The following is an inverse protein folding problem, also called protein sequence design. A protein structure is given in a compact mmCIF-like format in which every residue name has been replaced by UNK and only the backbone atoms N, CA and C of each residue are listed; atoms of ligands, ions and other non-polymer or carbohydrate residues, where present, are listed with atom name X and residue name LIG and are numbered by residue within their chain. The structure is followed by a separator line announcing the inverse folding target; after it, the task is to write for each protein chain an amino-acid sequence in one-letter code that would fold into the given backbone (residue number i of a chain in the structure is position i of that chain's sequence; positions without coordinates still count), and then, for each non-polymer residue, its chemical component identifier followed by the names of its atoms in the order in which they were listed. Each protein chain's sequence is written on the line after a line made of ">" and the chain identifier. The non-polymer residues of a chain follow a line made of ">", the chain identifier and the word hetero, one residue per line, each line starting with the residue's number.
data_IF_936854637818
#
_entry.id   IF_936854637818
#
_cell.length_a   1.000
_cell.length_b   1.000
_cell.length_c   1.000
_cell.angle_alpha   90.00
_cell.angle_beta   90.00
_cell.angle_gamma   90.00
#
_symmetry.space_group_name_H-M   'P 1'
#
loop_
_entity.id
_entity.type
_entity.pdbx_description
1 polymer ?
#
# COMPACT_ATOMS: atom_id res chain seq x y z
N UNK A 1 30.01 -28.27 11.71
CA UNK A 1 29.93 -28.11 10.51
C UNK A 1 28.55 -28.08 10.04
N UNK A 2 27.69 -26.99 10.13
CA UNK A 2 25.92 -27.09 10.02
C UNK A 2 25.72 -28.03 8.06
N UNK A 3 25.27 -28.97 7.89
CA UNK A 3 25.21 -29.42 6.40
C UNK A 3 24.40 -28.45 5.44
N UNK A 4 24.69 -28.10 4.23
CA UNK A 4 23.94 -27.38 3.33
C UNK A 4 22.43 -27.40 3.52
N UNK A 5 22.12 -28.92 4.04
CA UNK A 5 20.65 -29.33 4.01
C UNK A 5 20.22 -28.43 5.23
N UNK A 6 20.74 -28.47 6.28
CA UNK A 6 20.01 -27.86 7.57
C UNK A 6 19.98 -26.18 7.43
N UNK A 7 20.77 -25.58 6.78
CA UNK A 7 20.34 -24.34 6.03
C UNK A 7 19.60 -23.78 5.56
N UNK A 8 19.20 -24.71 4.75
CA UNK A 8 17.81 -24.68 3.83
C UNK A 8 16.77 -24.80 4.04
N UNK A 9 16.83 -25.54 5.19
CA UNK A 9 15.44 -26.53 5.93
C UNK A 9 15.18 -24.84 6.75
N UNK A 10 16.19 -24.54 7.60
CA UNK A 10 16.18 -22.70 8.57
C UNK A 10 15.87 -21.53 7.95
N UNK A 11 15.93 -22.13 6.13
CA UNK A 11 15.43 -20.74 5.59
C UNK A 11 13.84 -21.18 5.15
N UNK A 12 13.53 -22.32 5.01
CA UNK A 12 12.04 -22.78 4.33
C UNK A 12 11.25 -22.04 5.00
N UNK A 13 10.08 -21.31 4.75
CA UNK A 13 8.94 -20.83 5.17
C UNK A 13 7.97 -21.72 5.86
N UNK A 14 7.74 -21.72 7.15
CA UNK A 14 6.48 -22.77 7.80
C UNK A 14 5.50 -23.51 7.39
N UNK A 15 5.02 -22.13 6.59
CA UNK A 15 3.59 -22.92 5.69
C UNK A 15 4.03 -23.80 4.23
N UNK A 16 5.06 -23.73 3.83
CA UNK A 16 5.71 -24.45 2.97
C UNK A 16 6.14 -25.62 3.33
N UNK A 17 6.66 -25.67 4.68
CA UNK A 17 7.04 -27.32 5.33
C UNK A 17 5.66 -28.12 5.55
N UNK A 18 4.82 -27.11 6.28
CA UNK A 18 3.61 -27.46 6.27
C UNK A 18 3.22 -28.41 5.16
N UNK A 19 2.78 -27.67 3.95
CA UNK A 19 2.53 -28.21 2.73
C UNK A 19 3.49 -29.48 2.38
N UNK A 20 4.40 -29.39 2.38
CA UNK A 20 5.32 -30.78 2.04
C UNK A 20 5.10 -32.11 3.40
N UNK A 21 4.98 -31.71 4.36
CA UNK A 21 4.33 -32.17 5.52
C UNK A 21 2.94 -33.24 4.95
N UNK A 22 2.12 -32.44 4.42
CA UNK A 22 0.54 -32.54 3.63
C UNK A 22 1.17 -33.99 2.08
N UNK A 23 1.54 -33.66 1.63
CA UNK A 23 2.37 -34.58 0.35
C UNK A 23 2.71 -35.39 0.96
N UNK A 24 4.09 -35.65 2.12
CA UNK A 24 4.64 -36.39 2.32
C UNK A 24 3.52 -37.85 3.38
N UNK A 25 2.87 -37.15 4.03
CA UNK A 25 1.40 -37.73 4.62
C UNK A 25 0.60 -38.25 3.55
N UNK A 26 0.62 -38.21 2.28
CA UNK A 26 -0.47 -38.41 1.23
C UNK A 26 -1.77 -37.81 1.16
N UNK A 27 -1.68 -36.89 1.89
CA UNK A 27 -2.83 -35.79 1.40
C UNK A 27 -2.35 -34.48 0.78
N UNK A 28 -1.74 -34.29 -0.42
CA UNK A 28 -0.99 -33.51 -1.21
C UNK A 28 -2.17 -32.89 -1.86
N UNK A 29 -3.75 -33.16 -2.53
CA UNK A 29 -4.76 -32.32 -2.36
C UNK A 29 -5.39 -31.47 -1.25
N UNK A 30 -5.30 -31.95 -0.35
CA UNK A 30 -5.90 -31.39 0.87
C UNK A 30 -4.79 -29.94 1.04
N UNK A 31 -3.69 -30.22 1.54
CA UNK A 31 -3.00 -29.62 1.50
C UNK A 31 -2.89 -27.97 0.72
N UNK A 32 -2.58 -28.21 -1.07
CA UNK A 32 -3.30 -27.88 -2.00
C UNK A 32 -4.00 -27.00 -1.90
N UNK A 33 -5.04 -27.41 -1.52
CA UNK A 33 -6.75 -27.21 -1.68
C UNK A 33 -6.69 -25.72 -0.31
N UNK A 34 -6.04 -26.21 1.10
CA UNK A 34 -5.82 -25.40 1.68
C UNK A 34 -4.97 -24.00 1.30
N UNK A 35 -3.81 -24.42 1.00
CA UNK A 35 -3.11 -23.51 0.54
C UNK A 35 -3.62 -22.49 -0.38
N UNK A 36 -4.40 -22.53 -0.83
CA UNK A 36 -5.18 -22.25 -2.65
C UNK A 36 -6.31 -20.95 -1.74
N UNK A 37 -6.69 -21.94 -1.12
CA UNK A 37 -8.16 -21.23 -0.54
C UNK A 37 -7.65 -20.44 1.16
N UNK A 38 -6.45 -20.69 1.48
CA UNK A 38 -5.92 -19.39 2.61
C UNK A 38 -5.70 -17.99 1.95
N UNK A 39 -4.70 -18.57 0.77
CA UNK A 39 -4.07 -17.58 -0.02
C UNK A 39 -5.36 -16.84 -0.33
N UNK A 40 -6.47 -17.16 -1.12
CA UNK A 40 -7.17 -16.63 -1.64
C UNK A 40 -8.11 -15.71 -0.54
N UNK A 41 -8.72 -16.35 0.51
CA UNK A 41 -9.01 -15.81 1.79
C UNK A 41 -8.18 -14.39 2.37
N UNK A 42 -6.87 -14.66 2.28
CA UNK A 42 -6.06 -12.76 2.68
C UNK A 42 -6.37 -12.23 1.21
N UNK A 43 -6.33 -12.48 0.37
CA UNK A 43 -6.27 -11.41 -1.40
C UNK A 43 -7.85 -11.07 -1.10
N UNK A 44 -8.78 -12.20 -0.48
CA UNK A 44 -10.12 -11.51 -0.30
C UNK A 44 -10.36 -10.34 0.71
N UNK A 45 -9.63 -11.07 1.79
CA UNK A 45 -10.29 -10.04 3.17
C UNK A 45 -9.63 -8.64 2.46
N UNK A 46 -7.85 -8.53 2.26
CA UNK A 46 -8.00 -7.21 1.69
C UNK A 46 -8.10 -6.36 0.83
N UNK A 47 -9.07 -7.08 0.14
CA UNK A 47 -9.58 -6.26 -1.11
C UNK A 47 -11.11 -5.95 -0.86
N UNK A 48 -11.64 -6.50 0.17
CA UNK A 48 -12.82 -6.05 1.06
C UNK A 48 -12.26 -5.20 2.37
N UNK A 49 -11.30 -4.88 2.87
CA UNK A 49 -10.62 -3.79 3.48
C UNK A 49 -10.76 -2.75 2.81
N UNK A 50 -10.14 -2.76 1.24
CA UNK A 50 -9.93 -1.59 0.30
C UNK A 50 -11.07 -0.84 0.11
N UNK A 51 -12.35 -2.05 -0.38
CA UNK A 51 -13.14 -1.54 -0.76
C UNK A 51 -14.20 -0.81 0.28
N UNK A 52 -14.25 -1.56 1.67
CA UNK A 52 -14.89 -0.70 3.01
C UNK A 52 -14.13 0.84 3.10
N UNK A 53 -13.02 0.93 2.79
CA UNK A 53 -11.93 2.02 3.05
C UNK A 53 -12.55 3.13 1.74
N UNK A 54 -12.38 2.70 0.87
CA UNK A 54 -13.13 3.23 -0.71
C UNK A 54 -14.42 3.68 -0.22
N UNK A 55 -15.61 2.75 0.31
CA UNK A 55 -16.78 3.33 0.50
C UNK A 55 -16.77 4.34 1.73
N UNK A 56 -16.59 4.36 2.60
CA UNK A 56 -16.72 5.67 3.64
C UNK A 56 -15.78 6.82 3.68
N UNK A 57 -14.16 6.63 2.72
CA UNK A 57 -13.53 8.00 2.43
C UNK A 57 -13.19 8.55 1.05
N UNK A 58 -14.08 7.66 0.38
CA UNK A 58 -14.38 7.96 -1.36
C UNK A 58 -13.15 8.60 -2.36
N UNK A 59 -12.79 9.22 -2.79
CA UNK A 59 -11.75 9.84 -3.52
C UNK A 59 -10.45 10.17 -2.61
N UNK A 60 -10.57 10.38 -1.26
CA UNK A 60 -9.76 10.92 -0.14
C UNK A 60 -8.54 9.12 0.26
N UNK A 61 -9.49 8.25 0.09
CA UNK A 61 -9.13 6.43 0.44
C UNK A 61 -7.79 6.39 0.12
N UNK A 62 -6.78 6.40 0.72
CA UNK A 62 -5.41 5.88 0.84
C UNK A 62 -5.15 5.09 -0.39
N UNK A 63 -5.92 4.09 -0.95
CA UNK A 63 -5.55 2.60 -1.29
C UNK A 63 -6.74 2.29 -2.54
N UNK A 64 -6.89 3.53 -3.58
CA UNK A 64 -7.73 4.00 -4.54
C UNK A 64 -8.94 4.92 -4.63
N UNK A 65 -8.47 5.79 -3.64
CA UNK A 65 -9.32 7.27 -4.07
C UNK A 65 -8.48 7.76 -5.34
N UNK A 66 -9.58 8.81 -6.22
CA UNK A 66 -8.32 9.05 -7.40
C UNK A 66 -7.78 10.13 -6.98
N UNK A 67 -7.78 10.91 -5.65
CA UNK A 67 -7.32 11.91 -5.99
C UNK A 67 -5.48 11.74 -5.34
N UNK A 68 -5.23 10.80 -5.37
CA UNK A 68 -3.59 9.89 -5.33
C UNK A 68 -3.31 10.05 -6.74
N UNK A 69 -3.80 9.83 -7.51
CA UNK A 69 -3.51 9.40 -8.60
C UNK A 69 -3.62 10.79 -9.71
N UNK A 70 -4.51 11.81 -9.43
CA UNK A 70 -4.36 12.97 -9.77
C UNK A 70 -3.79 13.98 -9.12
N UNK A 71 -3.22 13.59 -8.14
CA UNK A 71 -2.05 14.40 -7.64
C UNK A 71 -0.71 14.50 -7.72
N UNK A 72 -0.38 12.85 -7.77
CA UNK A 72 0.56 12.06 -8.68
C UNK A 72 1.14 12.91 -10.17
N UNK A 73 -0.13 12.79 -10.76
CA UNK A 73 0.47 13.15 -12.72
C UNK A 73 0.49 14.52 -12.42
N UNK A 74 -0.15 15.73 -11.61
CA UNK A 74 0.12 17.11 -11.20
C UNK A 74 1.66 17.18 -10.92
N UNK A 75 2.38 15.83 -9.63
CA UNK A 75 3.80 16.38 -9.32
C UNK A 75 4.37 16.04 -10.71
N UNK A 76 4.15 15.15 -11.95
CA UNK A 76 4.90 14.72 -13.01
C UNK A 76 4.88 15.80 -13.82
N UNK A 77 3.32 16.35 -14.10
CA UNK A 77 2.87 17.74 -15.71
C UNK A 77 4.22 18.84 -14.61
N UNK A 78 4.18 19.24 -13.01
CA UNK A 78 5.16 20.52 -12.95
C UNK A 78 6.01 19.99 -12.90
N UNK A 79 6.80 18.55 -12.79
CA UNK A 79 8.40 18.03 -12.33
C UNK A 79 8.84 18.39 -13.75
N UNK A 80 7.98 17.94 -15.34
CA UNK A 80 8.27 18.15 -16.45
C UNK A 80 8.43 19.70 -16.74
N UNK A 81 7.25 20.47 -16.84
CA UNK A 81 7.07 22.07 -16.79
C UNK A 81 8.48 22.43 -15.85
N UNK A 82 8.65 22.07 -14.98
CA UNK A 82 10.64 22.42 -14.48
C UNK A 82 11.48 22.55 -15.73
N UNK A 83 11.74 21.01 -15.73
CA UNK A 83 12.71 20.91 -16.75
C UNK A 83 13.01 21.69 -17.86
N UNK A 84 11.62 21.31 -18.56
CA UNK A 84 11.81 22.48 -19.68
C UNK A 84 11.97 23.81 -19.20
N UNK A 85 11.40 24.54 -18.63
CA UNK A 85 11.82 25.57 -18.18
C UNK A 85 13.31 25.96 -17.31
N UNK A 86 13.85 24.79 -17.20
CA UNK A 86 15.30 24.82 -16.73
C UNK A 86 16.19 25.42 -18.02
N UNK A 87 16.16 24.80 -19.29
CA UNK A 87 16.35 24.93 -20.30
C UNK A 87 17.51 23.91 -20.24
N UNK A 88 17.46 23.07 -19.62
CA UNK A 88 18.28 21.42 -19.19
C UNK A 88 17.75 20.76 -20.93
N UNK A 89 19.63 20.44 -21.20
CA UNK A 89 19.21 20.37 -22.90
C UNK A 89 18.05 20.97 -23.46
N UNK A 90 17.64 21.67 -23.50
CA UNK A 90 16.20 22.49 -24.51
C UNK A 90 16.36 23.78 -24.96
N UNK A 91 15.78 23.72 -25.57
CA UNK A 91 15.80 25.26 -25.86
C UNK A 91 14.06 25.97 -24.98
N UNK A 92 14.48 26.90 -24.23
CA UNK A 92 13.01 26.95 -23.50
C UNK A 92 12.05 27.27 -24.36
N UNK A 93 12.50 28.68 -25.46
CA UNK A 93 11.83 29.44 -26.07
C UNK A 93 10.78 28.39 -27.26
N UNK A 94 11.39 27.33 -27.63
CA UNK A 94 10.92 26.22 -28.52
C UNK A 94 10.09 25.76 -27.63
N UNK A 95 10.13 25.33 -26.09
CA UNK A 95 9.16 24.68 -24.95
C UNK A 95 8.46 25.18 -24.57
N UNK A 96 8.63 26.31 -24.45
CA UNK A 96 7.68 27.88 -24.23
C UNK A 96 5.91 27.48 -23.99
N UNK A 97 5.27 26.61 -25.08
CA UNK A 97 4.19 26.58 -25.43
C UNK A 97 3.71 24.83 -24.14
N UNK A 98 4.69 24.08 -24.38
CA UNK A 98 4.85 22.77 -23.95
C UNK A 98 4.57 22.67 -22.40
N UNK A 99 5.50 24.07 -22.26
CA UNK A 99 5.55 24.12 -20.56
C UNK A 99 4.60 25.09 -19.53
N UNK A 100 3.83 25.71 -20.61
CA UNK A 100 2.48 26.61 -20.57
C UNK A 100 1.30 25.10 -20.34
N UNK A 101 1.70 24.40 -20.97
CA UNK A 101 0.40 23.23 -21.54
C UNK A 101 0.60 22.65 -19.89
N UNK A 102 1.59 22.45 -19.52
CA UNK A 102 2.11 21.03 -18.95
C UNK A 102 1.80 22.05 -17.14
N UNK A 103 1.91 22.95 -17.02
CA UNK A 103 1.18 23.72 -15.95
C UNK A 103 0.41 23.70 -15.63
N UNK A 104 -0.33 23.85 -16.79
CA UNK A 104 -2.04 24.23 -16.58
C UNK A 104 -2.57 23.38 -16.24
N UNK A 105 -2.00 21.96 -17.26
CA UNK A 105 -2.52 20.64 -16.46
C UNK A 105 -2.08 20.43 -15.40
N UNK A 106 -1.05 20.68 -14.45
CA UNK A 106 -0.48 20.34 -13.58
C UNK A 106 -1.39 21.36 -12.18
N UNK A 107 -1.82 22.71 -12.98
CA UNK A 107 -2.60 23.76 -11.70
C UNK A 107 -4.10 22.87 -11.49
N UNK A 108 -4.62 22.60 -12.91
CA UNK A 108 -6.12 22.23 -13.20
C UNK A 108 -6.38 20.81 -12.13
N UNK A 109 -5.40 19.90 -12.31
CA UNK A 109 -5.37 19.00 -11.87
C UNK A 109 -5.47 19.09 -10.24
N UNK A 110 -4.42 19.98 -9.95
CA UNK A 110 -4.10 20.40 -8.09
C UNK A 110 -5.61 20.94 -7.80
N UNK A 111 -5.91 21.66 -8.51
CA UNK A 111 -7.65 22.53 -8.12
C UNK A 111 -8.73 22.03 -7.96
N UNK A 112 -8.36 20.49 -8.79
CA UNK A 112 -10.05 19.80 -8.93
C UNK A 112 -9.59 18.78 -7.76
N UNK A 113 -8.66 18.36 -7.56
CA UNK A 113 -8.12 17.85 -6.31
C UNK A 113 -8.60 18.73 -5.03
N UNK A 114 -7.98 19.62 -5.04
CA UNK A 114 -8.36 20.40 -3.70
C UNK A 114 -10.20 21.16 -3.41
N UNK A 115 -10.65 21.36 -4.64
CA UNK A 115 -12.29 21.58 -4.86
C UNK A 115 -12.81 19.88 -4.39
N UNK A 116 -12.38 18.86 -4.49
CA UNK A 116 -13.10 18.07 -4.87
C UNK A 116 -12.69 17.32 -2.89
N UNK A 117 -11.54 17.39 -2.23
CA UNK A 117 -11.78 17.20 -1.02
C UNK A 117 -12.13 18.60 0.12
N UNK A 118 -12.14 19.71 -0.51
CA UNK A 118 -12.93 20.15 0.18
C UNK A 118 -12.12 20.91 1.96
N UNK A 119 -12.94 21.37 3.14
CA UNK A 119 -12.40 21.81 4.17
C UNK A 119 -12.07 20.24 4.85
N UNK A 120 -11.84 19.24 4.73
CA UNK A 120 -11.47 18.03 5.62
C UNK A 120 -10.42 17.71 5.83
N UNK A 121 -9.96 16.96 6.12
CA UNK A 121 -8.34 16.42 6.68
C UNK A 121 -8.01 15.55 5.68
N UNK A 122 -6.96 15.88 5.53
CA UNK A 122 -6.25 14.86 4.42
C UNK A 122 -5.18 13.70 4.81
N UNK A 123 -4.97 12.33 4.37
CA UNK A 123 -3.84 11.44 5.17
C UNK A 123 -2.57 12.19 4.70
N UNK A 124 -1.53 12.00 4.97
CA UNK A 124 0.06 11.79 5.13
C UNK A 124 0.16 11.91 3.60
N UNK A 125 -0.14 10.92 3.28
CA UNK A 125 0.64 10.65 1.96
C UNK A 125 -0.54 11.35 1.03
N UNK A 126 -1.30 11.49 0.91
CA UNK A 126 -1.33 13.30 0.11
C UNK A 126 -0.53 14.54 0.17
N UNK A 127 -0.70 14.99 1.83
CA UNK A 127 -0.06 16.01 2.05
C UNK A 127 1.45 16.05 1.24
N UNK A 128 2.07 14.38 1.18
CA UNK A 128 3.27 14.51 0.51
C UNK A 128 3.61 14.91 -0.66
N UNK A 129 2.13 14.57 -1.40
CA UNK A 129 2.17 14.65 -3.04
C UNK A 129 1.66 16.18 -2.98
N UNK A 130 1.08 16.41 -1.84
CA UNK A 130 0.78 18.28 -2.56
C UNK A 130 2.17 19.14 -2.32
N UNK A 131 2.95 18.60 -1.43
CA UNK A 131 4.48 19.15 -1.20
C UNK A 131 5.06 19.14 -2.46
N UNK A 132 4.85 17.63 -3.48
CA UNK A 132 5.60 17.82 -4.46
C UNK A 132 5.50 18.44 -5.48
N UNK A 133 3.93 18.62 -5.61
CA UNK A 133 3.06 19.70 -6.40
C UNK A 133 3.49 21.22 -6.62
N UNK A 134 3.53 21.44 -4.98
CA UNK A 134 4.01 22.76 -4.61
C UNK A 134 5.47 23.19 -4.96
N UNK A 135 6.32 22.31 -5.21
CA UNK A 135 7.72 22.28 -5.25
C UNK A 135 8.14 22.15 -6.53
N UNK A 136 7.16 21.52 -7.02
CA UNK A 136 7.59 20.84 -8.64
C UNK A 136 7.17 22.16 -9.62
N UNK A 137 5.86 22.79 -8.78
CA UNK A 137 5.53 24.34 -9.87
C UNK A 137 5.76 25.32 -9.38
N UNK A 138 6.24 25.35 -7.70
CA UNK A 138 7.51 26.77 -7.98
C UNK A 138 9.03 26.46 -8.35
N UNK A 139 9.71 25.29 -8.56
CA UNK A 139 10.78 25.57 -9.01
C UNK A 139 10.56 25.65 -10.70
N UNK A 140 9.33 25.08 -11.34
CA UNK A 140 8.91 25.85 -13.05
C UNK A 140 8.66 27.19 -12.68
N UNK A 141 8.35 27.90 -11.58
CA UNK A 141 7.83 29.27 -11.88
C UNK A 141 9.03 29.86 -11.49
N UNK A 142 10.15 29.75 -10.40
CA UNK A 142 11.70 30.07 -10.53
C UNK A 142 12.54 30.17 -11.51
N UNK A 143 12.36 29.21 -12.24
CA UNK A 143 13.13 28.90 -13.75
C UNK A 143 12.68 29.63 -14.96
N UNK A 144 11.32 30.12 -14.67
CA UNK A 144 10.66 30.97 -15.74
C UNK A 144 10.90 32.87 -15.72
N UNK A 145 10.63 32.70 -14.33
CA UNK A 145 11.43 34.10 -13.30
C UNK A 145 12.51 34.89 -13.54
N UNK A 146 13.34 33.75 -13.45
CA UNK A 146 14.71 34.04 -13.82
C UNK A 146 15.37 34.80 -15.68
N UNK A 147 14.28 34.93 -16.28
CA UNK A 147 14.07 35.19 -17.56
C UNK A 147 13.25 36.25 -18.31
N UNK A 148 13.27 37.09 -19.49
CA UNK A 148 12.01 37.96 -19.84
C UNK A 148 11.03 37.30 -19.43
N UNK A 149 10.29 38.32 -19.28
CA UNK A 149 8.99 37.94 -19.12
C UNK A 149 8.00 38.08 -20.11
N UNK A 150 7.46 36.52 -20.19
CA UNK A 150 6.44 36.12 -21.91
C UNK A 150 5.12 36.04 -21.19
N UNK A 151 4.34 35.96 -22.00
CA UNK A 151 2.83 35.26 -22.25
C UNK A 151 2.82 33.72 -21.29
N UNK A 152 3.42 32.92 -21.43
CA UNK A 152 4.24 31.77 -20.52
C UNK A 152 3.94 31.87 -18.55
N UNK A 153 4.20 32.87 -18.62
CA UNK A 153 4.45 33.85 -17.18
C UNK A 153 3.77 33.31 -16.44
N UNK A 154 2.45 34.13 -16.99
CA UNK A 154 1.28 34.77 -15.59
C UNK A 154 0.83 32.99 -15.63
N UNK A 155 0.84 32.03 -16.28
CA UNK A 155 0.49 30.86 -16.63
C UNK A 155 1.28 29.93 -15.42
N UNK A 156 2.73 29.74 -15.69
CA UNK A 156 3.33 28.57 -14.57
C UNK A 156 3.41 29.86 -13.36
N UNK A 157 3.51 31.11 -13.50
CA UNK A 157 3.39 31.71 -11.64
C UNK A 157 1.78 31.24 -11.20
N UNK A 158 0.65 31.55 -11.87
CA UNK A 158 -0.37 31.19 -11.28
C UNK A 158 -0.75 30.04 -10.87
N UNK A 159 0.13 29.09 -11.56
CA UNK A 159 -0.17 27.35 -11.20
C UNK A 159 0.95 27.36 -9.95
N UNK A 160 1.94 27.72 -9.83
CA UNK A 160 2.81 27.35 -8.48
C UNK A 160 2.24 28.74 -7.07
N UNK A 161 1.45 29.52 -7.48
CA UNK A 161 0.77 30.17 -6.66
C UNK A 161 -0.71 28.83 -6.32
N UNK A 162 -1.19 27.89 -7.04
CA UNK A 162 -2.16 27.33 -6.43
C UNK A 162 -1.63 26.14 -5.68
N UNK A 163 -0.68 26.08 -6.11
CA UNK A 163 -0.09 25.09 -5.46
C UNK A 163 0.78 25.18 -3.90
N UNK A 164 1.05 26.35 -3.97
CA UNK A 164 1.71 26.78 -2.35
C UNK A 164 0.81 26.95 -1.28
N UNK A 165 -0.81 27.84 -2.44
CA UNK A 165 -1.56 27.78 -1.78
C UNK A 165 -2.84 26.83 -1.36
N UNK A 166 -2.80 25.67 -2.12
CA UNK A 166 -3.32 24.21 -1.46
C UNK A 166 -2.16 23.70 -0.06
N UNK A 167 -0.93 23.71 -0.70
CA UNK A 167 -0.24 22.99 0.84
C UNK A 167 -0.81 23.81 2.11
N UNK A 168 -0.76 25.20 2.22
CA UNK A 168 -0.98 25.97 3.30
C UNK A 168 -2.28 25.80 3.69
N UNK A 169 -3.59 25.76 2.48
CA UNK A 169 -4.91 25.17 3.18
C UNK A 169 -4.84 23.73 3.91
N UNK A 170 -4.31 22.88 3.13
CA UNK A 170 -3.90 21.61 3.65
C UNK A 170 -3.48 21.26 4.85
N UNK A 171 -2.57 22.39 5.11
CA UNK A 171 -1.64 22.74 6.85
C UNK A 171 -2.78 23.46 7.44
N UNK A 172 -3.47 24.39 7.43
CA UNK A 172 -4.31 24.58 7.79
C UNK A 172 -5.76 24.06 8.55
N UNK A 173 -5.62 22.96 7.53
CA UNK A 173 -7.28 22.30 7.60
C UNK A 173 -6.97 21.48 9.20
N UNK A 174 -5.25 20.67 8.57
CA UNK A 174 -5.14 19.77 9.76
C UNK A 174 -4.94 20.36 10.73
N UNK A 175 -4.68 21.63 10.97
CA UNK A 175 -4.71 22.54 12.54
C UNK A 175 -6.05 22.85 12.68
N UNK A 176 -6.44 23.09 11.73
CA UNK A 176 -8.17 23.40 12.76
C UNK A 176 -8.83 22.25 12.60
N UNK A 177 -8.29 20.67 12.79
CA UNK A 177 -9.47 19.48 12.65
C UNK A 177 -8.36 18.62 13.11
N UNK A 178 -7.88 18.34 14.07
CA UNK A 178 -7.41 17.54 14.74
C UNK A 178 -7.80 16.16 15.33
N UNK A 179 -9.04 15.96 15.17
CA UNK A 179 -10.13 14.33 15.21
C UNK A 179 -9.96 14.13 13.91
N UNK A 180 -10.34 15.00 13.00
CA UNK A 180 -10.68 14.40 11.66
C UNK A 180 -9.26 13.82 11.43
N UNK A 181 -8.08 14.72 11.72
CA UNK A 181 -6.64 14.39 11.39
C UNK A 181 -6.30 12.91 11.40
N UNK A 182 -6.48 12.98 12.99
CA UNK A 182 -5.74 11.86 13.59
C UNK A 182 -6.95 10.70 13.06
N UNK A 183 -7.84 10.60 12.94
CA UNK A 183 -9.07 9.29 12.34
C UNK A 183 -8.34 8.66 10.77
N UNK A 184 -8.13 10.36 10.19
CA UNK A 184 -7.33 10.12 8.74
C UNK A 184 -6.14 9.45 8.34
N UNK A 185 -4.85 9.78 9.80
CA UNK A 185 -3.67 9.22 9.81
C UNK A 185 -3.55 7.78 10.48
N UNK A 186 -4.98 7.26 11.23
CA UNK A 186 -4.43 5.92 11.55
C UNK A 186 -5.51 5.52 11.15
N UNK A 187 -6.52 5.67 9.85
CA UNK A 187 -7.21 4.80 9.31
C UNK A 187 -7.19 3.35 9.02
N UNK A 188 -5.74 3.24 8.34
CA UNK A 188 -4.94 1.69 7.58
C UNK A 188 -5.33 1.09 9.07
N UNK A 189 -4.79 1.18 10.12
CA UNK A 189 -4.79 0.32 11.00
C UNK A 189 -5.90 0.04 11.63
N UNK A 190 -7.09 1.28 12.29
CA UNK A 190 -8.21 1.39 12.29
C UNK A 190 -9.39 0.18 11.23
N UNK A 191 -9.07 0.11 10.20
CA UNK A 191 -9.66 -0.64 9.10
C UNK A 191 -9.29 -2.20 8.99
N UNK A 192 -7.60 -2.81 9.09
CA UNK A 192 -7.25 -3.63 9.33
C UNK A 192 -7.95 -4.64 10.65
N UNK A 193 -7.87 -3.66 11.97
CA UNK A 193 -8.55 -3.70 13.61
C UNK A 193 -10.13 -4.35 13.18
N UNK A 194 -10.84 -3.63 12.06
CA UNK A 194 -12.56 -3.79 11.83
C UNK A 194 -12.37 -5.43 11.11
N UNK A 195 -11.54 -5.59 10.17
CA UNK A 195 -11.61 -6.75 9.64
C UNK A 195 -10.66 -7.80 10.04
N UNK A 196 -9.90 -7.91 10.81
CA UNK A 196 -9.55 -8.81 12.08
C UNK A 196 -10.44 -9.99 12.72
N UNK A 197 -11.97 -9.24 13.02
CA UNK A 197 -12.30 -10.82 13.53
C UNK A 197 -13.13 -11.65 12.47
N UNK A 198 -13.15 -10.49 10.72
CA UNK A 198 -13.44 -11.54 9.89
C UNK A 198 -12.62 -12.47 8.91
N UNK A 199 -11.27 -12.04 10.05
CA UNK A 199 -10.10 -13.08 9.23
C UNK A 199 -9.89 -14.03 10.02
N UNK A 200 -10.00 -13.46 11.21
CA UNK A 200 -9.97 -15.01 12.63
C UNK A 200 -10.77 -16.12 12.15
N UNK A 201 -11.86 -15.72 11.73
CA UNK A 201 -13.21 -16.26 11.99
C UNK A 201 -13.28 -16.95 10.91
N UNK A 202 -12.19 -16.98 9.58
CA UNK A 202 -12.45 -17.20 8.07
C UNK A 202 -10.95 -18.19 8.78
N UNK A 203 -10.05 -18.12 9.30
CA UNK A 203 -9.34 -18.92 9.84
C UNK A 203 -9.66 -20.11 11.17
N UNK A 204 -10.46 -19.86 11.64
CA UNK A 204 -10.84 -20.80 12.96
C UNK A 204 -12.07 -21.72 11.37
N UNK A 205 -12.44 -20.98 10.84
CA UNK A 205 -13.76 -22.16 9.60
C UNK A 205 -12.48 -23.06 9.12
N UNK A 206 -11.89 -22.63 7.72
CA UNK A 206 -10.46 -23.27 7.40
C UNK A 206 -10.17 -24.33 8.50
N UNK A 207 -9.38 -23.89 9.73
CA UNK A 207 -8.77 -24.73 10.48
C UNK A 207 -10.09 -26.13 10.66
N UNK A 208 -11.22 -25.93 10.83
CA UNK A 208 -12.22 -27.03 11.27
C UNK A 208 -13.30 -27.45 10.05
N UNK A 209 -12.63 -26.87 8.27
CA UNK A 209 -12.66 -27.96 7.29
C UNK A 209 -11.84 -29.26 7.63
N UNK A 210 -10.60 -28.22 7.61
CA UNK A 210 -9.48 -29.44 7.33
C UNK A 210 -9.25 -30.65 8.45
N UNK A 211 -9.73 -30.15 9.99
CA UNK A 211 -9.75 -31.10 10.85
C UNK A 211 -10.85 -32.09 10.72
N UNK A 212 -12.08 -31.66 10.22
CA UNK A 212 -13.07 -32.27 10.02
C UNK A 212 -12.88 -33.62 8.52
N UNK A 213 -11.85 -32.85 7.83
CA UNK A 213 -11.17 -33.84 6.52
C UNK A 213 -10.47 -35.03 6.65
N UNK A 214 -9.60 -34.66 8.15
CA UNK A 214 -8.74 -35.63 8.55
C UNK A 214 -8.74 -36.23 9.69
N UNK A 215 -8.57 -38.02 9.44
CA UNK A 215 -8.71 -38.39 10.64
C UNK A 215 -7.85 -38.07 11.88
N UNK A 216 -8.13 -38.72 13.34
CA UNK A 216 -7.29 -38.20 14.02
C UNK A 216 -5.62 -39.07 13.95
N UNK A 217 -5.57 -40.23 13.10
CA UNK A 217 -4.20 -40.63 13.23
C UNK A 217 -3.59 -39.60 11.81
N UNK A 218 -4.21 -39.33 10.67
CA UNK A 218 -3.68 -38.47 9.66
C UNK A 218 -2.91 -37.23 10.26
N UNK A 219 -4.00 -36.55 10.78
CA UNK A 219 -3.29 -35.43 11.74
C UNK A 219 -2.18 -35.54 12.87
N UNK A 220 -1.85 -36.64 13.54
CA UNK A 220 -0.84 -37.04 13.79
C UNK A 220 0.70 -37.35 13.35
N UNK A 221 0.20 -37.90 12.02
CA UNK A 221 0.84 -38.31 10.95
C UNK A 221 1.58 -36.72 10.43
N UNK A 222 0.78 -35.94 9.56
CA UNK A 222 0.94 -34.40 9.14
C UNK A 222 2.02 -33.94 10.23
N UNK A 223 1.49 -34.06 11.50
CA UNK A 223 2.02 -33.22 12.56
C UNK A 223 3.80 -33.64 13.04
N UNK A 224 3.55 -35.09 13.08
CA UNK A 224 5.15 -35.63 13.06
C UNK A 224 6.23 -35.43 12.20
N UNK A 225 5.67 -35.90 10.81
CA UNK A 225 6.77 -34.74 9.68
C UNK A 225 6.84 -33.73 9.87
N UNK A 226 5.93 -32.61 9.88
CA UNK A 226 6.21 -31.77 10.26
C UNK A 226 7.33 -31.02 11.50
N UNK A 227 6.88 -31.41 12.30
CA UNK A 227 7.85 -31.51 13.62
C UNK A 227 9.70 -31.65 13.24
N UNK A 228 9.73 -32.98 12.40
CA UNK A 228 10.87 -33.01 12.44
C UNK A 228 11.69 -32.20 11.08
N UNK A 229 10.59 -31.35 10.74
CA UNK A 229 11.32 -30.27 9.72
C UNK A 229 11.68 -29.43 10.35
N UNK A 230 10.75 -28.98 11.43
CA UNK A 230 10.37 -27.83 12.18
C UNK A 230 11.83 -27.70 13.51
N UNK A 231 12.95 -28.65 13.58
CA UNK A 231 14.12 -28.24 14.13
C UNK A 231 13.71 -28.70 16.21
N UNK A 232 12.51 -29.57 15.89
CA UNK A 232 11.93 -30.08 17.38
C UNK A 232 10.76 -29.02 18.44
N UNK A 233 11.14 -28.20 17.47
CA UNK A 233 9.72 -27.52 18.88
C UNK A 233 8.52 -27.76 18.36
N UNK A 234 7.87 -28.70 19.23
CA UNK A 234 6.07 -28.77 19.36
C UNK A 234 5.82 -27.55 19.06
N UNK A 235 5.20 -27.39 17.37
CA UNK A 235 4.34 -26.70 17.51
C UNK A 235 2.84 -26.73 18.05
N UNK A 236 2.38 -26.28 19.27
CA UNK A 236 0.71 -27.11 18.97
C UNK A 236 -0.08 -26.11 18.14
N UNK A 237 -0.08 -26.10 17.27
CA UNK A 237 -0.52 -25.21 16.17
C UNK A 237 -1.00 -26.90 15.03
N UNK A 238 -2.35 -27.05 15.53
CA UNK A 238 -3.03 -28.10 14.79
C UNK A 238 -2.69 -28.31 12.80
N UNK A 239 -2.83 -29.79 12.65
CA UNK A 239 -2.72 -29.39 11.06
C UNK A 239 -3.32 -28.83 10.48
N UNK A 240 -2.37 -27.98 9.27
CA UNK A 240 -2.46 -27.18 8.20
C UNK A 240 -2.77 -25.56 8.95
N UNK A 241 -2.28 -25.48 10.27
CA UNK A 241 -2.70 -24.43 10.72
C UNK A 241 -1.03 -23.25 10.60
N UNK A 242 0.02 -23.68 10.17
CA UNK A 242 1.08 -22.90 9.56
C UNK A 242 0.66 -22.89 8.33
N UNK A 243 -0.10 -23.11 7.53
CA UNK A 243 -0.48 -22.68 6.02
C UNK A 243 -1.59 -21.66 6.12
N UNK A 244 -2.65 -21.82 7.17
CA UNK A 244 -3.62 -20.82 7.78
C UNK A 244 -2.87 -19.58 7.97
N UNK A 245 -2.35 -20.05 9.41
CA UNK A 245 -1.82 -18.54 9.92
C UNK A 245 -0.06 -17.84 8.95
N UNK A 246 0.12 -18.56 8.36
CA UNK A 246 0.78 -18.23 7.18
C UNK A 246 0.91 -17.18 5.77
N UNK A 247 -0.78 -17.32 5.70
CA UNK A 247 -1.84 -16.32 4.62
C UNK A 247 -2.16 -15.25 5.59
N UNK A 248 -3.03 -15.88 6.60
CA UNK A 248 -3.96 -15.23 7.43
C UNK A 248 -3.21 -14.24 8.14
N UNK A 249 -2.54 -14.55 9.21
CA UNK A 249 -1.57 -13.19 9.82
C UNK A 249 -0.96 -12.23 8.96
N UNK A 250 -0.52 -12.60 7.62
CA UNK A 250 -0.28 -11.54 7.00
C UNK A 250 -0.51 -10.81 5.80
N UNK A 251 -2.30 -11.09 5.72
CA UNK A 251 -2.95 -10.42 5.21
C UNK A 251 -2.97 -9.03 4.74
N UNK A 252 -2.49 -8.07 5.32
CA UNK A 252 -2.45 -7.20 4.99
C UNK A 252 -1.12 -6.64 4.53
N UNK A 253 -0.50 -6.21 3.96
CA UNK A 253 0.86 -5.77 3.31
C UNK A 253 1.89 -4.80 4.51
N UNK A 254 0.47 -4.56 5.22
CA UNK A 254 2.14 -3.52 6.13
C UNK A 254 2.38 -4.46 7.57
N UNK A 255 1.68 -5.23 8.08
CA UNK A 255 2.04 -5.89 8.96
C UNK A 255 3.28 -6.93 8.36
N UNK A 256 2.76 -7.59 7.32
CA UNK A 256 3.91 -8.51 6.73
C UNK A 256 5.33 -7.81 6.45
N UNK A 257 5.34 -6.53 6.42
CA UNK A 257 6.85 -5.51 5.79
C UNK A 257 7.14 -5.38 7.30
N UNK A 258 6.40 -4.97 8.39
CA UNK A 258 7.60 -4.56 9.44
C UNK A 258 7.90 -5.97 10.11
N UNK A 259 7.31 -7.00 10.24
CA UNK A 259 7.47 -8.12 10.39
C UNK A 259 9.36 -8.82 9.87
N UNK A 260 8.90 -8.75 8.24
CA UNK A 260 10.06 -8.70 7.47
C UNK A 260 11.42 -7.94 8.16
N UNK A 261 11.21 -6.68 8.60
CA UNK A 261 12.57 -5.90 9.29
C UNK A 261 12.82 -5.36 11.01
N UNK A 262 12.13 -6.89 11.29
CA UNK A 262 12.40 -6.99 12.61
C UNK A 262 13.11 -8.68 12.73
N UNK A 263 12.89 -9.23 11.75
CA UNK A 263 13.76 -10.54 11.57
C UNK A 263 15.14 -10.58 10.81
N UNK A 264 15.09 -9.77 9.99
CA UNK A 264 16.34 -9.24 9.02
C UNK A 264 17.13 -8.28 9.79
#
# INVERSE_FOLDING_TARGET
>A
MVSEDESARRQSDPKSIELAAFTEAGHSDVGGRLWDRSREAAEQAWRDCRRGMRKKYGARSPHGGWSFFVLFAAVLFGAFAAALASGFRTDPTETSAATAVLAALAGVADLIVLLTAGWRAWNWAAVRLQIGVAVATGAAAAFQLSRPVTWVTPIVVGTAVVGVAGVLMIFLVRALRPGERSEMDTLISAAVAEMQPDVDATAARLQAEVLAELSSEEQRRILAVRTKWLSGEESETPAGGLIIAGFLTDWNPYLASERRRRVG
#
